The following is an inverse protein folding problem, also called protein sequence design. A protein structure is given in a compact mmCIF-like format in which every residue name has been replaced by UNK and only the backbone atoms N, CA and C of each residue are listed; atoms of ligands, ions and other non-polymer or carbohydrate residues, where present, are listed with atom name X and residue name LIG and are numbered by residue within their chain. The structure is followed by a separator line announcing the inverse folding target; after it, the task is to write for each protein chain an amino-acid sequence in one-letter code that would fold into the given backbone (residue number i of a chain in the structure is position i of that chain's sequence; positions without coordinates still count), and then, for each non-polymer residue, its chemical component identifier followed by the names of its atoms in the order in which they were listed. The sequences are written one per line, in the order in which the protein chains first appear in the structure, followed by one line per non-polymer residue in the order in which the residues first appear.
data_IF_400934523681
#
_entry.id   IF_400934523681
#
_cell.length_a   1.000
_cell.length_b   1.000
_cell.length_c   1.000
_cell.angle_alpha   90.00
_cell.angle_beta   90.00
_cell.angle_gamma   90.00
#
_symmetry.space_group_name_H-M   'P 1'
#
loop_
_entity.id
_entity.type
_entity.pdbx_description
1 polymer ?
#
# COMPACT_ATOMS: atom_id res chain seq x y z
N UNK A 1 6.61 -23.46 79.91
CA UNK A 1 6.47 -23.80 78.47
C UNK A 1 6.81 -22.84 77.40
N UNK A 2 7.16 -21.43 77.55
CA UNK A 2 7.98 -20.87 77.01
C UNK A 2 9.71 -21.27 76.45
N UNK A 3 10.01 -21.97 77.54
CA UNK A 3 11.21 -22.60 77.11
C UNK A 3 11.60 -23.95 76.06
N UNK A 4 10.34 -24.48 76.51
CA UNK A 4 10.48 -26.34 75.34
C UNK A 4 10.27 -25.32 74.38
N UNK A 5 9.11 -24.51 73.89
CA UNK A 5 8.65 -23.50 72.42
C UNK A 5 10.44 -22.59 71.59
N UNK A 6 11.09 -22.28 72.57
CA UNK A 6 12.45 -21.84 72.29
C UNK A 6 13.31 -22.88 71.68
N UNK A 7 13.89 -23.88 72.44
CA UNK A 7 13.94 -24.78 72.10
C UNK A 7 14.07 -25.38 71.11
N UNK A 8 12.85 -25.78 70.56
CA UNK A 8 12.20 -26.36 69.41
C UNK A 8 12.44 -26.05 67.72
N UNK A 9 12.45 -24.11 68.31
CA UNK A 9 13.05 -23.68 66.92
C UNK A 9 14.77 -23.35 67.22
N UNK A 10 15.48 -23.83 67.92
CA UNK A 10 16.74 -23.84 67.61
C UNK A 10 16.95 -25.44 67.25
N UNK A 11 16.57 -26.33 67.13
CA UNK A 11 16.77 -27.89 66.78
C UNK A 11 17.15 -27.14 64.76
N UNK A 12 18.36 -28.06 64.31
CA UNK A 12 18.46 -28.39 63.36
C UNK A 12 17.70 -28.77 62.08
N UNK A 13 16.28 -29.32 62.68
CA UNK A 13 15.54 -29.66 61.88
C UNK A 13 14.12 -28.50 61.86
N UNK A 14 14.13 -28.07 63.28
CA UNK A 14 13.32 -26.54 62.51
C UNK A 14 14.13 -25.30 61.81
N UNK A 15 15.25 -25.43 62.48
CA UNK A 15 15.82 -24.12 61.31
C UNK A 15 16.27 -24.53 59.76
N UNK A 16 16.26 -25.82 59.25
CA UNK A 16 16.07 -25.98 57.98
C UNK A 16 14.53 -26.18 57.49
N UNK A 17 13.31 -26.37 58.04
CA UNK A 17 11.80 -26.49 58.40
C UNK A 17 11.58 -24.83 57.73
N UNK A 18 12.17 -23.96 58.74
CA UNK A 18 12.38 -22.19 58.56
C UNK A 18 13.05 -21.93 57.28
N UNK A 19 13.90 -22.35 57.16
CA UNK A 19 14.93 -21.75 55.53
C UNK A 19 13.67 -22.24 54.35
N UNK A 20 13.29 -23.43 54.64
CA UNK A 20 12.41 -23.97 53.13
C UNK A 20 11.17 -23.12 53.43
N UNK A 21 10.48 -23.08 54.40
CA UNK A 21 9.53 -21.89 54.48
C UNK A 21 10.05 -20.47 53.90
N UNK A 22 10.70 -20.14 54.29
CA UNK A 22 11.15 -18.63 54.11
C UNK A 22 11.78 -18.82 52.55
N UNK A 23 12.31 -19.90 51.92
CA UNK A 23 12.64 -19.77 50.48
C UNK A 23 11.13 -19.59 50.00
N UNK A 24 10.02 -20.72 49.98
CA UNK A 24 8.89 -20.65 49.31
C UNK A 24 8.49 -18.96 49.71
N UNK A 25 8.26 -18.60 51.01
CA UNK A 25 7.94 -17.23 50.31
C UNK A 25 8.84 -16.17 49.98
N UNK A 26 9.54 -16.39 49.75
CA UNK A 26 10.70 -15.36 48.99
C UNK A 26 10.31 -15.40 47.41
N UNK A 27 9.78 -17.16 47.22
CA UNK A 27 9.81 -17.41 45.33
C UNK A 27 8.07 -16.72 45.56
N UNK A 28 7.27 -16.95 46.12
CA UNK A 28 6.06 -16.34 45.78
C UNK A 28 5.85 -14.87 45.96
N UNK A 29 7.00 -14.17 46.61
CA UNK A 29 7.08 -12.95 46.60
C UNK A 29 7.57 -12.52 45.31
N UNK A 30 8.64 -13.27 44.95
CA UNK A 30 8.87 -13.05 43.36
C UNK A 30 7.97 -12.92 42.76
N UNK A 31 7.53 -14.33 42.28
CA UNK A 31 6.36 -14.43 40.92
C UNK A 31 5.29 -12.87 41.56
N UNK A 32 5.10 -12.70 42.46
CA UNK A 32 4.02 -11.45 42.53
C UNK A 32 4.71 -10.40 42.29
N UNK A 33 6.07 -9.68 42.40
CA UNK A 33 6.78 -8.46 41.92
C UNK A 33 6.82 -8.33 40.26
N UNK A 34 6.99 -9.99 40.02
CA UNK A 34 7.09 -10.11 38.36
C UNK A 34 5.94 -10.14 37.57
N UNK A 35 4.93 -10.63 38.36
CA UNK A 35 3.38 -10.26 37.63
C UNK A 35 2.86 -8.83 37.83
N UNK A 36 3.15 -7.80 39.14
CA UNK A 36 3.21 -6.70 38.85
C UNK A 36 4.07 -5.76 38.18
N UNK A 37 5.11 -5.86 37.90
CA UNK A 37 6.18 -5.43 36.73
C UNK A 37 5.35 -6.02 35.48
N UNK A 38 5.41 -7.07 35.25
CA UNK A 38 4.95 -8.05 33.48
C UNK A 38 3.39 -6.93 33.94
N UNK A 39 2.48 -6.73 34.42
CA UNK A 39 1.31 -5.59 34.44
C UNK A 39 0.97 -4.44 33.98
N UNK A 40 2.24 -3.77 34.54
CA UNK A 40 2.78 -2.20 34.07
C UNK A 40 3.42 -2.28 33.31
N UNK A 41 4.19 -3.48 32.47
CA UNK A 41 4.30 -2.99 30.86
C UNK A 41 3.79 -2.72 29.73
N UNK A 42 4.13 -1.63 29.17
CA UNK A 42 3.44 -1.20 27.94
C UNK A 42 2.87 -2.72 27.17
N UNK A 43 1.28 -2.28 26.49
CA UNK A 43 0.96 -3.90 25.56
C UNK A 43 1.72 -4.15 24.26
N UNK A 44 2.65 -3.04 23.88
CA UNK A 44 3.37 -3.66 22.75
C UNK A 44 4.60 -4.31 23.30
N UNK A 45 4.71 -4.34 24.70
CA UNK A 45 5.98 -5.23 25.03
C UNK A 45 5.51 -6.77 25.69
N UNK A 46 4.06 -6.65 26.06
CA UNK A 46 3.25 -7.62 26.61
C UNK A 46 2.87 -8.86 25.75
N UNK A 47 2.99 -8.28 24.10
CA UNK A 47 2.33 -9.37 23.08
C UNK A 47 3.87 -9.88 22.68
N UNK A 48 4.26 -10.83 22.46
CA UNK A 48 5.84 -10.92 21.48
C UNK A 48 5.07 -12.34 20.57
N UNK A 49 4.91 -11.77 19.00
CA UNK A 49 4.32 -12.45 18.15
C UNK A 49 5.35 -13.72 18.29
N UNK A 50 4.60 -14.92 18.10
CA UNK A 50 5.57 -15.67 17.90
C UNK A 50 4.74 -17.02 16.59
N UNK A 51 3.68 -15.87 15.91
CA UNK A 51 3.50 -16.90 14.65
C UNK A 51 4.68 -16.74 13.44
N UNK A 52 5.06 -17.22 12.64
CA UNK A 52 5.98 -18.09 11.46
C UNK A 52 6.08 -16.99 10.96
N UNK A 53 4.96 -15.89 10.79
CA UNK A 53 5.01 -15.03 9.63
C UNK A 53 4.56 -13.73 10.17
N UNK A 54 4.86 -13.41 11.56
CA UNK A 54 4.85 -12.10 11.95
C UNK A 54 3.76 -11.18 11.96
N UNK A 55 2.47 -11.78 11.92
CA UNK A 55 1.31 -11.28 11.04
C UNK A 55 0.75 -10.34 12.04
N UNK A 56 1.35 -9.75 13.33
CA UNK A 56 1.10 -9.02 14.01
C UNK A 56 1.80 -8.00 13.84
N UNK A 57 2.66 -7.74 13.28
CA UNK A 57 4.09 -6.73 13.09
C UNK A 57 3.46 -5.62 12.71
N UNK A 58 4.00 -4.78 13.14
CA UNK A 58 3.85 -2.92 12.18
C UNK A 58 4.90 -2.68 11.61
N UNK A 59 4.53 -2.50 10.31
CA UNK A 59 5.96 -2.21 9.74
C UNK A 59 6.64 -0.96 10.61
N UNK A 60 7.83 -0.27 9.77
CA UNK A 60 8.75 1.00 9.73
C UNK A 60 7.80 2.19 9.06
N UNK A 61 7.05 1.54 8.00
CA UNK A 61 5.94 2.81 7.58
C UNK A 61 5.01 2.83 8.32
N UNK A 62 4.17 2.04 8.75
CA UNK A 62 3.21 2.37 9.68
C UNK A 62 2.93 3.13 10.83
N UNK A 63 4.53 2.73 11.47
CA UNK A 63 5.21 3.25 12.46
C UNK A 63 5.27 4.86 12.29
N UNK A 64 6.15 4.89 11.33
CA UNK A 64 5.87 6.43 10.68
C UNK A 64 4.95 7.16 10.85
N UNK A 65 4.04 6.65 10.74
CA UNK A 65 2.49 7.35 9.83
C UNK A 65 1.87 7.55 11.69
N UNK A 66 2.19 6.54 12.64
CA UNK A 66 1.44 6.74 13.69
C UNK A 66 2.16 7.71 14.59
N UNK A 67 3.63 7.69 14.49
CA UNK A 67 4.35 8.89 15.26
C UNK A 67 4.08 10.50 14.20
N UNK A 68 3.71 10.27 13.33
CA UNK A 68 3.75 11.84 12.73
C UNK A 68 1.68 12.38 13.19
N UNK A 69 0.96 11.13 13.52
CA UNK A 69 -0.10 11.57 13.96
C UNK A 69 -0.30 12.34 14.83
N UNK A 70 -1.07 13.59 14.29
CA UNK A 70 -1.36 15.29 15.03
C UNK A 70 -2.48 15.22 15.42
N UNK A 71 -3.79 14.67 14.79
CA UNK A 71 -4.97 14.53 14.65
C UNK A 71 -5.85 13.65 15.56
N UNK A 72 -7.12 14.03 16.19
CA UNK A 72 -7.61 12.91 17.22
C UNK A 72 -7.99 11.60 16.04
N UNK A 73 -7.88 10.67 16.44
CA UNK A 73 -8.79 9.44 15.28
C UNK A 73 -9.60 8.85 16.25
N UNK A 74 -10.87 8.31 15.92
CA UNK A 74 -11.63 7.29 16.78
C UNK A 74 -11.91 6.09 15.72
N UNK A 75 -11.74 4.55 16.63
CA UNK A 75 -12.28 3.34 15.70
C UNK A 75 -13.20 2.77 16.54
N UNK A 76 -14.23 2.88 15.46
CA UNK A 76 -15.70 2.19 16.61
C UNK A 76 -16.29 1.29 15.86
N UNK A 77 -16.06 0.24 16.83
CA UNK A 77 -15.56 -0.75 15.85
C UNK A 77 -17.30 -1.77 15.66
N UNK A 78 -18.13 -1.84 15.23
CA UNK A 78 -19.81 -2.42 14.52
C UNK A 78 -19.45 -3.74 15.16
N UNK A 79 -19.07 -4.82 16.07
CA UNK A 79 -19.15 -6.22 16.40
C UNK A 79 -19.55 -6.51 17.67
N UNK A 80 -19.83 -7.27 18.24
CA UNK A 80 -20.06 -8.31 19.45
C UNK A 80 -17.96 -8.51 19.96
N UNK A 81 -17.81 -7.85 21.12
CA UNK A 81 -16.34 -7.97 20.90
C UNK A 81 -15.54 -9.61 21.34
N UNK A 82 -16.83 -10.64 21.88
CA UNK A 82 -16.56 -11.90 22.27
C UNK A 82 -16.59 -12.79 21.21
N UNK A 83 -17.34 -12.60 20.52
CA UNK A 83 -17.45 -13.26 19.13
C UNK A 83 -16.48 -13.38 17.78
N UNK A 84 -15.85 -11.59 18.38
CA UNK A 84 -15.13 -11.62 17.32
C UNK A 84 -13.57 -12.31 17.41
N UNK A 85 -12.96 -12.95 16.00
CA UNK A 85 -12.01 -12.90 15.91
C UNK A 85 -10.69 -12.90 16.72
N UNK A 86 -10.21 -13.75 17.36
CA UNK A 86 -9.15 -13.63 18.17
C UNK A 86 -7.87 -12.57 17.48
N UNK A 87 -7.45 -12.64 16.11
CA UNK A 87 -6.04 -11.85 15.28
C UNK A 87 -6.96 -10.62 15.13
N UNK A 88 -7.89 -10.28 14.93
CA UNK A 88 -8.37 -9.07 14.99
C UNK A 88 -8.52 -8.06 16.10
N UNK A 89 -9.36 -8.76 17.08
CA UNK A 89 -8.79 -8.12 18.55
C UNK A 89 -7.39 -7.60 18.95
N UNK A 90 -6.44 -9.08 18.91
CA UNK A 90 -5.11 -8.69 19.08
C UNK A 90 -4.94 -7.57 18.37
N UNK A 91 -4.76 -7.53 17.34
CA UNK A 91 -4.00 -6.52 16.25
C UNK A 91 -4.70 -5.33 16.50
N UNK A 92 -5.99 -4.95 16.72
CA UNK A 92 -6.29 -3.51 17.13
C UNK A 92 -5.88 -2.91 18.14
N UNK A 93 -5.82 -4.08 19.30
CA UNK A 93 -5.34 -3.60 20.60
C UNK A 93 -3.74 -3.16 20.69
N UNK A 94 -3.09 -4.39 19.67
CA UNK A 94 -1.32 -3.83 19.79
C UNK A 94 -1.15 -2.46 18.39
N UNK A 95 -2.11 -2.56 17.71
CA UNK A 95 -1.90 -0.80 16.32
C UNK A 95 -2.42 0.01 17.45
N UNK A 96 -2.81 -0.06 17.72
CA UNK A 96 -4.27 1.56 18.55
C UNK A 96 -3.49 1.53 19.56
N UNK A 97 -2.68 1.02 20.32
CA UNK A 97 -2.09 1.31 21.56
C UNK A 97 -0.28 2.12 21.13
N UNK A 98 -0.22 2.25 19.48
CA UNK A 98 0.91 3.20 19.26
C UNK A 98 0.63 3.90 19.07
N UNK A 99 -0.24 4.87 19.25
CA UNK A 99 -0.46 6.07 19.69
C UNK A 99 -1.47 6.48 20.26
N UNK A 100 -0.82 7.87 20.95
CA UNK A 100 -2.18 8.02 22.32
C UNK A 100 -3.52 8.93 21.35
N UNK A 101 -3.41 9.04 19.98
CA UNK A 101 -4.06 9.86 19.19
C UNK A 101 -5.22 8.96 18.94
N UNK A 102 -5.10 7.38 19.08
CA UNK A 102 -6.22 6.60 18.70
C UNK A 102 -7.05 6.30 19.86
N UNK A 103 -8.35 6.68 19.66
CA UNK A 103 -9.53 6.11 20.61
C UNK A 103 -10.46 4.76 20.05
N UNK A 104 -10.68 3.97 20.66
CA UNK A 104 -11.49 2.56 20.06
C UNK A 104 -12.98 2.67 21.50
N UNK A 105 -13.74 2.29 20.39
CA UNK A 105 -15.26 2.50 20.88
C UNK A 105 -15.64 0.98 20.45
N UNK A 106 -16.03 -0.31 21.25
CA UNK A 106 -16.89 -1.23 20.59
C UNK A 106 -18.57 -0.60 21.18
N UNK A 107 -19.14 -1.65 19.65
CA UNK A 107 -20.22 -1.16 19.79
C UNK A 107 -20.89 -2.46 19.37
N UNK A 108 -21.36 -3.23 20.54
CA UNK A 108 -22.18 -4.42 20.14
C UNK A 108 -23.57 -4.54 19.52
N UNK A 109 -23.70 -5.03 18.18
CA UNK A 109 -24.63 -4.41 17.08
C UNK A 109 -26.17 -5.19 17.49
N UNK A 110 -26.23 -5.96 18.48
CA UNK A 110 -27.33 -7.23 18.94
C UNK A 110 -27.68 -5.99 20.05
N UNK A 111 -27.42 -5.06 20.97
CA UNK A 111 -27.60 -4.69 21.53
C UNK A 111 -28.30 -3.03 21.33
N UNK A 112 -27.16 -2.68 19.99
CA UNK A 112 -27.25 -1.44 19.52
C UNK A 112 -27.99 -1.91 18.37
N UNK A 113 -28.51 -2.54 17.84
CA UNK A 113 -29.03 -2.58 16.47
C UNK A 113 -29.32 -1.13 15.59
N UNK A 114 -29.67 -0.04 16.11
CA UNK A 114 -30.21 1.07 15.56
C UNK A 114 -28.77 1.86 15.54
N UNK A 115 -27.63 1.71 15.90
CA UNK A 115 -26.39 2.29 15.63
C UNK A 115 -25.76 1.68 14.23
N UNK A 116 -26.10 0.65 13.84
CA UNK A 116 -25.77 -0.04 12.55
C UNK A 116 -26.19 1.50 11.43
N UNK A 117 -27.33 0.78 11.24
CA UNK A 117 -28.25 1.90 10.45
C UNK A 117 -28.07 3.27 10.49
N UNK A 118 -27.65 4.25 11.99
CA UNK A 118 -27.02 5.25 11.28
C UNK A 118 -26.23 5.58 11.10
N UNK A 119 -25.15 4.59 11.72
CA UNK A 119 -23.73 4.46 10.98
C UNK A 119 -23.80 4.39 9.43
N UNK A 120 -24.53 3.48 8.79
CA UNK A 120 -24.72 2.96 7.16
C UNK A 120 -23.72 1.92 7.22
N UNK A 121 -23.67 1.26 7.97
CA UNK A 121 -22.68 -0.22 7.63
C UNK A 121 -23.02 -1.05 8.21
N UNK A 122 -22.77 -2.55 8.15
CA UNK A 122 -22.71 -3.76 8.25
C UNK A 122 -22.37 -4.22 9.51
N UNK A 123 -22.54 -5.32 10.41
CA UNK A 123 -22.10 -5.58 11.34
C UNK A 123 -20.42 -5.56 10.72
N UNK A 124 -19.65 -6.48 11.62
CA UNK A 124 -18.10 -6.46 11.70
C UNK A 124 -17.37 -5.67 10.84
N UNK A 125 -17.73 -4.60 11.24
CA UNK A 125 -16.87 -3.09 10.27
C UNK A 125 -16.18 -2.49 11.55
N UNK A 126 -15.22 -1.68 11.14
CA UNK A 126 -14.90 -0.91 12.07
C UNK A 126 -15.01 0.81 11.17
N UNK A 127 -15.44 1.88 11.68
CA UNK A 127 -15.38 2.97 11.32
C UNK A 127 -14.61 3.81 11.60
N UNK A 128 -13.75 4.15 11.52
CA UNK A 128 -12.27 5.08 11.53
C UNK A 128 -12.62 6.53 11.49
N UNK A 129 -12.90 7.22 12.02
CA UNK A 129 -12.91 8.79 11.69
C UNK A 129 -11.58 10.02 12.45
N UNK A 130 -11.77 11.16 11.94
CA UNK A 130 -11.22 12.22 12.16
C UNK A 130 -12.36 13.43 12.65
N UNK A 131 -12.36 13.41 13.36
CA UNK A 131 -13.26 15.06 13.91
C UNK A 131 -12.63 16.48 13.10
N UNK A 132 -11.07 16.33 13.34
CA UNK A 132 -10.77 17.72 12.94
C UNK A 132 -11.44 17.92 11.20
N UNK A 133 -10.91 16.70 10.50
CA UNK A 133 -11.34 16.69 9.14
C UNK A 133 -12.96 16.69 8.59
N UNK A 134 -13.47 15.78 9.43
CA UNK A 134 -14.73 15.53 9.34
C UNK A 134 -15.02 14.12 8.48
N UNK A 135 -13.44 13.90 8.33
CA UNK A 135 -13.98 12.30 7.07
C UNK A 135 -14.34 10.91 7.87
N UNK A 136 -14.52 10.16 7.39
CA UNK A 136 -14.57 8.61 7.80
C UNK A 136 -14.37 7.78 6.73
N UNK A 137 -13.95 6.69 7.36
CA UNK A 137 -13.67 5.19 6.34
C UNK A 137 -13.94 4.06 6.97
N UNK A 138 -14.79 3.15 6.18
CA UNK A 138 -14.71 2.27 7.14
C UNK A 138 -14.35 0.92 6.59
N UNK A 139 -14.03 0.02 7.67
CA UNK A 139 -12.72 -1.40 7.19
C UNK A 139 -13.70 -2.32 7.55
N UNK A 140 -13.92 -3.53 6.56
CA UNK A 140 -14.74 -4.12 7.10
C UNK A 140 -13.63 -5.66 7.53
N UNK A 141 -14.23 -6.54 8.75
CA UNK A 141 -13.59 -7.77 9.00
C UNK A 141 -13.00 -8.77 7.87
N UNK A 142 -13.87 -8.42 6.89
CA UNK A 142 -13.09 -9.54 5.41
C UNK A 142 -12.13 -8.86 4.86
N UNK A 143 -11.95 -7.36 4.74
CA UNK A 143 -10.67 -7.04 4.21
C UNK A 143 -9.70 -7.14 4.99
N UNK A 144 -10.11 -7.23 6.29
CA UNK A 144 -8.54 -7.72 6.99
C UNK A 144 -8.29 -9.16 6.87
N UNK A 145 -9.12 -10.23 7.09
CA UNK A 145 -9.12 -11.42 7.01
C UNK A 145 -9.53 -11.88 5.45
N UNK A 146 -8.52 -11.45 4.73
CA UNK A 146 -8.83 -11.74 3.74
C UNK A 146 -8.64 -13.77 2.80
N UNK A 147 -9.63 -13.87 2.60
CA UNK A 147 -9.68 -15.35 1.81
C UNK A 147 -9.35 -15.63 0.54
N UNK A 148 -8.65 -16.47 0.85
CA UNK A 148 -7.80 -17.13 -0.91
C UNK A 148 -9.27 -18.04 -1.41
N UNK A 149 -9.66 -17.32 -2.59
CA UNK A 149 -10.97 -18.12 -3.16
C UNK A 149 -10.16 -19.24 -3.72
N UNK A 150 -8.87 -18.67 -4.37
CA UNK A 150 -8.22 -19.93 -5.31
C UNK A 150 -8.13 -21.08 -4.59
N UNK A 151 -7.42 -20.84 -3.01
CA UNK A 151 -7.41 -22.29 -2.14
C UNK A 151 -8.67 -22.91 -2.20
N UNK A 152 -10.10 -22.23 -2.19
CA UNK A 152 -10.84 -23.23 -2.26
C UNK A 152 -11.37 -24.04 -3.37
N UNK A 153 -10.82 -23.73 -4.28
CA UNK A 153 -11.20 -24.20 -5.63
C UNK A 153 -9.95 -25.19 -5.72
N UNK A 154 -8.78 -25.51 -5.64
CA UNK A 154 -7.57 -26.34 -5.51
C UNK A 154 -7.77 -27.40 -4.31
N UNK A 155 -8.14 -27.32 -3.12
CA UNK A 155 -7.98 -27.62 -1.83
C UNK A 155 -9.50 -27.91 -1.31
N UNK A 156 -10.37 -27.23 -1.56
CA UNK A 156 -11.72 -27.51 -1.20
C UNK A 156 -11.77 -26.87 0.69
N UNK A 157 -10.89 -25.96 0.79
CA UNK A 157 -10.78 -25.70 2.02
C UNK A 157 -10.37 -24.14 2.26
N UNK A 158 -11.54 -23.23 2.47
CA UNK A 158 -10.97 -21.84 2.55
C UNK A 158 -10.39 -21.45 3.73
N UNK A 159 -9.21 -21.63 3.90
CA UNK A 159 -8.28 -20.85 4.83
C UNK A 159 -8.58 -19.21 4.67
N UNK A 160 -8.14 -18.73 5.59
CA UNK A 160 -8.32 -17.45 5.82
C UNK A 160 -6.85 -17.16 5.42
N UNK A 161 -5.75 -16.56 4.08
CA UNK A 161 -4.93 -16.80 3.90
C UNK A 161 -4.01 -15.77 4.26
N UNK A 162 -4.47 -14.57 3.64
CA UNK A 162 -3.88 -13.59 4.34
C UNK A 162 -4.43 -12.24 5.42
N UNK A 163 -3.75 -11.80 6.49
CA UNK A 163 -4.35 -10.94 7.17
C UNK A 163 -3.57 -9.16 7.04
N UNK A 164 -4.92 -8.82 6.14
CA UNK A 164 -4.10 -7.09 5.71
C UNK A 164 -4.61 -5.66 6.95
N UNK A 165 -4.76 -6.20 8.36
CA UNK A 165 -4.86 -5.53 9.52
C UNK A 165 -3.95 -4.15 9.37
N UNK A 166 -2.97 -4.25 8.88
CA UNK A 166 -1.97 -3.02 8.77
C UNK A 166 -2.35 -2.06 7.77
N UNK A 167 -2.33 -2.94 6.45
CA UNK A 167 -2.54 -1.73 5.48
C UNK A 167 -3.54 -1.28 5.44
N UNK A 168 -4.90 -1.77 5.89
CA UNK A 168 -6.20 -1.23 6.36
C UNK A 168 -6.31 -0.09 7.15
N UNK A 169 -5.66 -0.06 8.38
CA UNK A 169 -5.73 0.80 9.22
C UNK A 169 -4.92 2.26 9.16
N UNK A 170 -3.73 1.39 8.84
CA UNK A 170 -3.04 2.72 7.98
C UNK A 170 -3.36 3.43 6.43
N UNK A 171 -3.80 2.91 5.51
CA UNK A 171 -4.43 3.39 5.10
C UNK A 171 -5.83 4.40 5.24
N UNK A 172 -6.85 3.77 6.12
CA UNK A 172 -7.91 4.45 6.42
C UNK A 172 -7.61 5.86 7.83
N UNK A 173 -6.47 5.25 8.52
CA UNK A 173 -6.06 6.65 9.54
C UNK A 173 -5.38 7.85 8.34
N UNK A 174 -4.52 7.69 7.22
CA UNK A 174 -4.26 8.45 6.25
C UNK A 174 -5.10 8.97 5.56
N UNK A 175 -6.15 8.49 5.09
CA UNK A 175 -7.52 8.90 4.26
C UNK A 175 -8.11 9.62 5.10
N UNK A 176 -8.61 9.63 6.45
CA UNK A 176 -9.72 10.74 7.08
C UNK A 176 -8.71 11.67 7.95
N UNK A 177 -7.27 11.43 8.00
CA UNK A 177 -6.56 12.67 8.59
C UNK A 177 -6.25 13.73 7.27
N UNK A 178 -5.70 13.31 6.31
CA UNK A 178 -5.45 14.09 4.88
C UNK A 178 -6.64 15.05 5.11
N UNK A 179 -5.89 16.34 4.48
CA UNK A 179 -6.78 17.49 4.17
C UNK A 179 -7.10 17.24 2.68
N UNK A 180 -6.44 17.10 1.87
CA UNK A 180 -6.41 16.51 0.61
C UNK A 180 -6.64 15.24 0.30
N UNK A 181 -7.30 14.64 -1.11
CA UNK A 181 -7.68 13.72 -1.30
C UNK A 181 -6.88 13.36 -2.65
N UNK A 182 -6.64 12.58 -3.29
CA UNK A 182 -5.90 12.99 -4.59
C UNK A 182 -7.14 11.88 -5.35
N UNK A 183 -7.03 12.83 -6.64
CA UNK A 183 -8.41 11.98 -7.74
C UNK A 183 -7.49 11.73 -8.99
N UNK A 184 -7.70 10.50 -9.28
CA UNK A 184 -7.19 9.78 -10.50
C UNK A 184 -7.93 9.60 -11.53
N UNK A 185 -8.13 10.37 -12.85
CA UNK A 185 -8.91 10.04 -14.21
C UNK A 185 -8.28 9.24 -14.19
N UNK A 186 -9.11 8.01 -15.37
CA UNK A 186 -8.70 6.91 -16.42
C UNK A 186 -9.41 7.16 -17.23
N UNK A 187 -8.38 6.76 -18.40
CA UNK A 187 -9.24 7.64 -20.09
C UNK A 187 -9.94 6.36 -20.28
N UNK A 188 -10.86 6.54 -21.34
CA UNK A 188 -11.49 5.26 -21.63
C UNK A 188 -12.47 6.23 -23.32
N UNK A 189 -12.10 5.54 -24.47
CA UNK A 189 -12.66 5.32 -26.07
C UNK A 189 -11.51 4.68 -26.78
N UNK A 190 -10.44 4.24 -26.26
CA UNK A 190 -9.70 3.93 -26.69
C UNK A 190 -9.04 2.51 -26.85
N UNK A 191 -10.07 1.31 -26.48
CA UNK A 191 -9.94 0.34 -26.07
C UNK A 191 -9.27 0.12 -24.96
N UNK A 192 -8.97 1.13 -23.84
CA UNK A 192 -8.51 0.82 -22.81
C UNK A 192 -9.26 -0.49 -21.87
N UNK A 193 -8.50 -1.17 -20.84
CA UNK A 193 -8.94 -2.48 -19.98
C UNK A 193 -9.89 -1.47 -18.75
N UNK A 194 -10.50 -1.97 -18.41
CA UNK A 194 -11.10 -1.45 -17.17
C UNK A 194 -10.58 -2.36 -15.64
N UNK A 195 -10.01 -1.23 -15.05
CA UNK A 195 -9.86 -1.81 -13.62
C UNK A 195 -10.16 -3.10 -12.85
N UNK A 196 -9.79 -4.16 -12.59
CA UNK A 196 -10.62 -5.42 -11.76
C UNK A 196 -10.62 -4.88 -10.27
N UNK A 197 -11.57 -5.28 -9.70
CA UNK A 197 -11.97 -4.74 -8.33
C UNK A 197 -10.86 -4.72 -7.24
N UNK A 198 -9.91 -5.99 -7.16
CA UNK A 198 -8.36 -5.65 -6.47
C UNK A 198 -7.77 -4.61 -6.98
N UNK A 199 -7.32 -4.26 -8.28
CA UNK A 199 -6.94 -2.51 -8.36
C UNK A 199 -7.61 -1.79 -7.52
N UNK A 200 -8.74 -1.27 -7.62
CA UNK A 200 -9.45 -0.33 -7.64
C UNK A 200 -9.64 -0.17 -6.14
N UNK A 201 -9.90 -1.34 -4.99
CA UNK A 201 -9.35 -1.48 -3.72
C UNK A 201 -8.28 -1.16 -3.50
N UNK A 202 -7.31 -1.62 -4.28
CA UNK A 202 -5.80 -1.18 -4.30
C UNK A 202 -5.80 0.44 -3.74
N UNK A 203 -5.97 0.88 -5.25
CA UNK A 203 -6.10 2.58 -5.24
C UNK A 203 -7.01 3.57 -4.25
N UNK A 204 -7.92 2.75 -3.56
CA UNK A 204 -8.85 3.02 -2.50
C UNK A 204 -8.16 3.23 -1.00
N UNK A 205 -7.32 1.81 -0.55
CA UNK A 205 -6.81 1.86 0.20
C UNK A 205 -5.24 2.92 0.28
N UNK A 206 -4.72 3.33 -0.80
CA UNK A 206 -3.66 4.21 -0.92
C UNK A 206 -4.25 6.18 -1.26
N UNK A 207 -5.56 5.87 -0.46
CA UNK A 207 -6.95 7.46 -0.41
C UNK A 207 -6.94 7.68 -2.27
N UNK A 208 -6.47 7.17 -2.93
CA UNK A 208 -6.75 7.66 -4.47
C UNK A 208 -8.12 7.64 -4.78
N UNK A 209 -8.82 8.26 -5.09
CA UNK A 209 -10.08 7.87 -5.89
C UNK A 209 -9.81 7.79 -7.17
N UNK A 210 -11.21 7.46 -7.51
CA UNK A 210 -10.68 6.81 -9.30
C UNK A 210 -11.90 7.49 -9.63
N UNK A 211 -12.13 8.27 -11.24
CA UNK A 211 -13.13 8.42 -11.96
C UNK A 211 -12.81 7.91 -13.44
N UNK A 212 -14.07 7.89 -14.44
CA UNK A 212 -13.62 7.60 -15.75
C UNK A 212 -13.92 9.35 -16.32
N UNK A 213 -12.90 9.60 -17.39
CA UNK A 213 -13.14 10.80 -18.53
C UNK A 213 -12.59 10.01 -20.06
N UNK A 214 -14.04 10.23 -20.52
CA UNK A 214 -13.57 9.92 -22.16
C UNK A 214 -13.29 11.48 -22.93
N UNK A 215 -11.78 11.70 -23.08
CA UNK A 215 -11.16 12.85 -23.55
C UNK A 215 -11.98 13.36 -24.64
N UNK A 216 -12.07 12.09 -25.75
CA UNK A 216 -13.01 12.86 -27.15
C UNK A 216 -14.10 13.30 -26.84
N UNK A 217 -15.18 12.70 -25.90
CA UNK A 217 -16.67 13.20 -25.59
C UNK A 217 -16.62 14.54 -24.52
N UNK A 218 -15.50 14.71 -23.86
CA UNK A 218 -15.66 15.80 -22.78
C UNK A 218 -15.30 17.21 -23.29
N UNK A 219 -14.06 16.79 -24.17
CA UNK A 219 -12.83 17.86 -24.75
C UNK A 219 -11.95 18.65 -24.01
N UNK A 220 -12.17 18.21 -22.32
CA UNK A 220 -11.22 19.08 -21.39
C UNK A 220 -10.96 17.45 -20.39
N UNK A 221 -9.48 17.86 -19.77
CA UNK A 221 -9.48 17.11 -18.45
C UNK A 221 -10.12 18.04 -17.09
N UNK A 222 -10.52 16.82 -16.27
CA UNK A 222 -11.07 17.78 -14.79
C UNK A 222 -10.41 18.25 -14.54
N UNK A 223 -10.73 19.80 -13.52
CA UNK A 223 -9.61 20.39 -13.36
C UNK A 223 -9.25 19.90 -11.99
N UNK A 224 -9.95 18.63 -11.20
CA UNK A 224 -9.53 18.24 -10.16
C UNK A 224 -8.62 16.98 -10.48
N UNK A 225 -8.33 16.76 -11.38
CA UNK A 225 -7.28 15.43 -12.34
C UNK A 225 -6.12 15.95 -11.38
N UNK A 226 -5.37 15.11 -10.36
CA UNK A 226 -4.14 14.93 -9.95
C UNK A 226 -3.53 13.95 -10.35
N UNK A 227 -4.25 12.60 -11.46
CA UNK A 227 -3.71 11.97 -12.10
C UNK A 227 -4.19 11.64 -13.32
N UNK A 228 -3.78 11.55 -14.34
CA UNK A 228 -4.58 10.80 -15.77
C UNK A 228 -3.60 9.60 -15.77
N UNK A 229 -4.74 8.93 -15.68
CA UNK A 229 -3.90 7.24 -15.84
C UNK A 229 -4.67 6.91 -17.26
N UNK A 230 -4.16 6.28 -18.34
CA UNK A 230 -3.77 5.51 -19.87
C UNK A 230 -3.88 4.42 -19.68
N UNK A 231 -4.70 3.00 -19.54
CA UNK A 231 -4.09 1.68 -19.00
C UNK A 231 -3.91 1.09 -20.61
N UNK A 232 -2.88 1.14 -21.35
CA UNK A 232 -3.31 0.09 -22.20
C UNK A 232 -3.74 0.27 -23.68
N UNK A 233 -3.87 1.71 -24.13
CA UNK A 233 -5.15 1.74 -25.25
C UNK A 233 -4.55 1.02 -26.45
N UNK A 234 -5.62 0.14 -27.17
CA UNK A 234 -5.58 -0.41 -28.17
C UNK A 234 -5.99 0.03 -29.70
N UNK A 235 -6.25 1.71 -29.20
CA UNK A 235 -5.97 2.61 -30.70
C UNK A 235 -5.58 3.39 -30.22
N UNK A 236 -5.40 4.43 -31.70
CA UNK A 236 -4.26 6.02 -31.17
C UNK A 236 -5.69 7.17 -30.79
N UNK A 237 -5.06 7.99 -29.74
CA UNK A 237 -5.60 9.35 -29.72
C UNK A 237 -5.91 10.24 -30.98
N UNK A 238 -6.72 11.10 -30.93
CA UNK A 238 -7.14 11.88 -31.55
C UNK A 238 -5.63 13.49 -31.84
N UNK A 239 -5.68 14.36 -32.48
CA UNK A 239 -4.83 14.92 -32.52
C UNK A 239 -5.19 16.55 -31.54
N UNK A 240 -6.53 16.37 -31.48
CA UNK A 240 -7.19 17.30 -30.50
C UNK A 240 -6.77 16.68 -29.10
N UNK A 241 -7.07 15.30 -28.89
CA UNK A 241 -6.74 14.48 -27.02
C UNK A 241 -4.79 14.97 -27.22
N UNK A 242 -4.12 14.62 -28.00
CA UNK A 242 -2.42 14.93 -28.23
C UNK A 242 -2.57 16.39 -27.42
N UNK A 243 -3.14 17.39 -28.22
CA UNK A 243 -3.04 18.76 -28.07
C UNK A 243 -3.58 18.61 -26.13
N UNK A 244 -4.59 18.47 -25.96
CA UNK A 244 -5.04 18.13 -24.43
C UNK A 244 -4.20 17.57 -23.81
N UNK A 245 -3.50 16.47 -24.29
CA UNK A 245 -2.59 16.04 -22.91
C UNK A 245 -1.26 16.88 -23.00
N UNK A 246 -0.77 17.14 -24.12
CA UNK A 246 0.88 18.02 -24.12
C UNK A 246 0.69 19.94 -23.41
N UNK A 247 -0.96 20.00 -23.86
CA UNK A 247 -1.28 20.91 -23.08
C UNK A 247 -1.20 20.94 -21.28
N UNK A 248 -1.80 19.63 -20.99
CA UNK A 248 -2.12 19.65 -19.32
C UNK A 248 -0.62 19.36 -19.04
N UNK A 249 -0.21 18.78 -19.43
CA UNK A 249 1.04 18.39 -19.24
C UNK A 249 2.53 19.74 -18.60
N UNK A 250 2.47 20.44 -19.96
CA UNK A 250 2.71 21.91 -19.77
C UNK A 250 2.31 22.64 -18.85
N UNK A 251 1.19 22.41 -18.21
CA UNK A 251 0.61 23.34 -17.21
C UNK A 251 0.91 22.36 -15.29
N UNK A 252 2.02 21.54 -15.61
CA UNK A 252 2.19 20.65 -14.11
C UNK A 252 1.10 19.13 -14.35
N UNK A 253 0.25 19.01 -15.56
CA UNK A 253 -0.12 18.00 -15.14
C UNK A 253 0.74 16.67 -14.79
N UNK A 254 0.08 15.53 -14.06
CA UNK A 254 0.29 14.47 -14.36
C UNK A 254 0.03 13.22 -15.28
N UNK A 255 0.58 12.64 -16.20
CA UNK A 255 0.13 11.37 -16.66
C UNK A 255 0.88 10.03 -16.89
N UNK A 256 -0.10 9.06 -15.91
CA UNK A 256 0.83 7.69 -16.20
C UNK A 256 0.06 6.53 -17.35
N UNK A 257 1.01 6.18 -18.11
CA UNK A 257 0.97 5.70 -19.50
C UNK A 257 1.13 3.96 -19.53
N UNK A 258 0.25 3.17 -19.25
CA UNK A 258 0.70 1.60 -19.65
C UNK A 258 0.86 1.24 -21.46
N UNK A 259 1.82 1.27 -22.15
CA UNK A 259 1.48 1.33 -23.13
C UNK A 259 1.06 -0.28 -23.42
N UNK A 260 -0.09 0.03 -24.69
CA UNK A 260 -0.71 -1.57 -25.69
C UNK A 260 -0.23 -2.36 -25.91
N UNK A 261 -0.67 -3.11 -26.95
CA UNK A 261 -0.40 -3.74 -27.66
C UNK A 261 -1.47 -3.23 -29.02
N UNK A 262 -1.54 -2.18 -29.51
CA UNK A 262 -2.75 -1.50 -30.65
C UNK A 262 -2.17 -2.79 -31.86
N UNK A 263 -3.60 -2.74 -32.47
CA UNK A 263 -3.32 -3.64 -33.75
C UNK A 263 -2.85 -2.29 -34.99
N UNK A 264 -2.79 -1.21 -34.92
CA UNK A 264 -2.87 0.04 -35.78
C UNK A 264 -1.41 0.67 -35.13
N UNK A 265 -0.64 1.38 -36.11
CA UNK A 265 0.47 2.36 -35.49
C UNK A 265 -0.82 3.69 -34.52
N UNK A 266 0.55 4.39 -33.52
CA UNK A 266 -0.20 5.16 -32.75
C UNK A 266 0.66 6.29 -32.70
N UNK A 267 0.65 7.20 -34.06
CA UNK A 267 1.32 8.23 -33.98
C UNK A 267 0.99 9.24 -32.92
N UNK A 268 -0.29 9.89 -32.97
CA UNK A 268 -0.17 10.85 -32.41
C UNK A 268 0.28 10.17 -30.58
N UNK A 269 0.01 9.32 -29.70
CA UNK A 269 0.45 8.78 -28.84
C UNK A 269 1.90 9.16 -28.69
N UNK A 270 2.84 8.36 -29.90
CA UNK A 270 3.98 8.26 -29.91
C UNK A 270 4.64 9.80 -30.16
N UNK A 271 4.03 10.81 -30.98
CA UNK A 271 4.36 12.39 -30.31
C UNK A 271 4.52 13.06 -29.12
N UNK A 272 3.27 12.33 -28.57
CA UNK A 272 3.56 12.60 -26.87
C UNK A 272 4.72 12.28 -26.19
N UNK A 273 5.01 10.66 -26.52
CA UNK A 273 6.15 10.15 -25.96
C UNK A 273 7.27 11.15 -26.29
N UNK A 274 7.88 11.02 -27.43
CA UNK A 274 8.58 11.65 -28.37
C UNK A 274 8.76 13.12 -27.47
N UNK A 275 8.00 13.28 -27.47
CA UNK A 275 8.14 15.39 -27.31
C UNK A 275 8.75 15.23 -25.35
N UNK A 276 8.50 14.05 -24.65
CA UNK A 276 9.15 13.80 -23.46
C UNK A 276 10.55 12.88 -23.61
N UNK A 277 10.45 12.55 -24.83
CA UNK A 277 12.36 11.74 -24.73
C UNK A 277 12.08 10.42 -24.47
N UNK A 278 10.50 9.77 -25.11
CA UNK A 278 10.81 8.23 -25.31
C UNK A 278 10.28 8.25 -26.90
N UNK A 279 10.43 7.08 -26.93
CA UNK A 279 10.60 6.39 -28.45
C UNK A 279 9.91 5.10 -28.35
N UNK A 280 9.01 4.46 -28.48
CA UNK A 280 8.59 3.06 -28.67
C UNK A 280 9.81 1.79 -29.28
N UNK A 281 9.85 1.27 -29.07
CA UNK A 281 10.98 0.03 -30.03
C UNK A 281 9.92 -1.01 -30.80
N UNK A 282 10.31 -1.24 -31.85
CA UNK A 282 9.54 -2.11 -32.47
C UNK A 282 9.79 -2.88 -31.97
N UNK A 283 8.35 -3.94 -32.02
CA UNK A 283 8.21 -5.51 -31.64
C UNK A 283 7.89 -5.78 -29.89
N UNK A 284 7.70 -6.99 -29.94
CA UNK A 284 8.00 -7.49 -28.45
C UNK A 284 9.75 -7.31 -27.80
N UNK A 285 9.76 -7.28 -26.90
CA UNK A 285 11.12 -7.20 -25.50
C UNK A 285 11.14 -9.05 -25.86
N UNK A 286 12.53 -9.55 -25.90
CA UNK A 286 13.10 -10.75 -25.22
C UNK A 286 13.98 -10.78 -24.25
N UNK A 287 14.39 -10.99 -23.21
CA UNK A 287 15.31 -11.12 -22.42
C UNK A 287 16.08 -12.43 -22.26
N UNK A 288 17.08 -12.70 -22.70
CA UNK A 288 17.78 -14.07 -22.08
C UNK A 288 17.81 -14.79 -20.82
N UNK A 289 18.32 -13.37 -20.20
CA UNK A 289 19.44 -13.63 -19.15
C UNK A 289 18.18 -13.45 -17.74
N UNK A 290 17.32 -12.50 -18.22
CA UNK A 290 16.03 -12.48 -16.77
C UNK A 290 14.78 -12.73 -17.48
N UNK A 291 14.64 -14.29 -17.75
CA UNK A 291 13.59 -14.89 -18.30
C UNK A 291 12.85 -15.15 -17.06
N UNK A 292 11.44 -15.28 -17.21
CA UNK A 292 10.67 -16.90 -16.22
C UNK A 292 10.50 -17.88 -16.93
N UNK A 293 10.94 -18.99 -16.53
CA UNK A 293 11.03 -20.47 -16.86
C UNK A 293 11.69 -20.33 -18.24
N UNK A 294 12.33 -19.81 -18.65
CA UNK A 294 13.10 -19.96 -19.93
C UNK A 294 12.28 -19.35 -20.99
N UNK A 295 10.84 -18.59 -20.75
CA UNK A 295 10.39 -18.07 -21.50
C UNK A 295 10.33 -16.78 -21.73
N UNK A 296 11.13 -16.18 -22.81
CA UNK A 296 11.93 -14.86 -22.90
C UNK A 296 11.20 -13.67 -22.73
N UNK A 297 9.92 -13.99 -23.44
CA UNK A 297 9.04 -12.98 -23.17
C UNK A 297 8.39 -12.14 -22.16
N UNK A 298 8.60 -13.12 -20.74
CA UNK A 298 8.00 -13.24 -19.70
C UNK A 298 9.48 -12.62 -18.61
N UNK A 299 9.70 -11.22 -18.59
CA UNK A 299 10.77 -10.63 -18.13
C UNK A 299 10.43 -9.93 -16.73
N UNK A 300 11.94 -10.45 -16.08
CA UNK A 300 12.09 -9.76 -14.72
C UNK A 300 13.04 -8.48 -14.77
N UNK A 301 12.28 -7.52 -15.27
CA UNK A 301 13.27 -6.15 -15.23
C UNK A 301 13.98 -5.95 -13.92
N UNK A 302 14.83 -5.14 -14.38
CA UNK A 302 16.04 -4.92 -13.54
C UNK A 302 15.40 -3.49 -13.11
N UNK A 303 15.21 -3.33 -11.27
CA UNK A 303 14.72 -2.27 -11.15
C UNK A 303 15.39 -1.13 -10.29
N UNK A 304 15.42 0.26 -10.79
CA UNK A 304 16.70 1.35 -10.23
C UNK A 304 15.63 2.34 -9.47
N UNK A 305 15.67 2.10 -8.25
CA UNK A 305 15.16 3.69 -7.20
C UNK A 305 16.11 5.14 -8.08
N UNK A 306 14.79 6.00 -8.45
CA UNK A 306 15.43 7.29 -8.79
C UNK A 306 14.51 8.24 -7.94
N UNK A 307 14.99 8.63 -7.47
CA UNK A 307 14.43 9.93 -6.33
C UNK A 307 13.29 9.44 -5.61
N UNK A 308 12.65 9.48 -5.67
CA UNK A 308 11.09 9.06 -4.82
C UNK A 308 10.11 7.90 -5.42
N UNK A 309 10.67 7.63 -6.77
CA UNK A 309 10.36 6.75 -7.62
C UNK A 309 10.84 5.44 -7.73
N UNK A 310 10.05 4.09 -7.44
CA UNK A 310 10.66 3.16 -7.40
C UNK A 310 11.11 2.31 -6.13
N UNK A 311 11.52 3.46 -5.07
CA UNK A 311 12.27 2.97 -4.00
C UNK A 311 11.95 1.94 -3.04
N UNK A 312 10.58 1.56 -3.27
CA UNK A 312 9.82 0.60 -2.37
C UNK A 312 9.74 -0.80 -3.37
N UNK A 313 10.14 -0.91 -4.75
CA UNK A 313 9.94 -2.03 -6.09
C UNK A 313 11.16 -2.50 -6.23
N UNK A 314 12.50 -1.68 -5.63
CA UNK A 314 14.07 -2.49 -5.66
C UNK A 314 14.33 -3.78 -5.07
N UNK A 315 13.11 -4.43 -4.19
CA UNK A 315 13.08 -5.44 -3.34
C UNK A 315 12.05 -6.70 -4.17
N UNK A 316 11.29 -6.05 -4.65
CA UNK A 316 9.85 -6.48 -5.72
C UNK A 316 10.02 -7.55 -6.51
N UNK A 317 9.48 -8.72 -7.28
CA UNK A 317 9.99 -8.95 -8.22
C UNK A 317 8.40 -8.58 -9.19
N UNK A 318 8.90 -7.47 -10.35
CA UNK A 318 7.77 -7.27 -11.43
C UNK A 318 7.96 -8.30 -12.55
N UNK A 319 6.97 -8.91 -13.39
CA UNK A 319 6.69 -9.96 -13.82
C UNK A 319 6.03 -9.04 -15.28
N UNK A 320 7.10 -9.04 -16.07
CA UNK A 320 6.50 -7.98 -17.08
C UNK A 320 6.14 -9.07 -18.70
N UNK A 321 4.94 -9.33 -19.06
CA UNK A 321 4.68 -10.52 -20.18
C UNK A 321 4.24 -9.37 -21.50
N UNK A 322 5.08 -9.96 -22.82
CA UNK A 322 4.98 -9.41 -24.17
C UNK A 322 5.16 -8.06 -24.11
N UNK A 323 6.29 -7.76 -23.20
CA UNK A 323 6.33 -6.18 -22.97
C UNK A 323 6.88 -5.72 -24.41
N UNK A 324 6.22 -4.25 -24.83
CA UNK A 324 7.06 -3.13 -25.45
C UNK A 324 8.43 -2.73 -24.85
N UNK A 325 9.01 -2.10 -25.83
CA UNK A 325 10.72 -1.16 -25.18
C UNK A 325 10.56 -0.07 -25.04
N UNK A 326 11.11 0.69 -24.95
CA UNK A 326 11.34 2.35 -25.08
C UNK A 326 12.88 2.42 -25.07
N UNK A 327 12.92 3.31 -26.41
CA UNK A 327 14.39 3.73 -26.39
C UNK A 327 13.66 5.28 -25.95
N UNK A 328 15.23 5.84 -25.08
CA UNK A 328 15.60 7.26 -24.73
C UNK A 328 15.90 8.25 -25.67
N UNK A 329 15.46 9.52 -25.92
CA UNK A 329 15.67 10.19 -26.69
C UNK A 329 15.53 11.19 -26.11
N UNK A 330 16.70 12.15 -26.96
CA UNK A 330 16.61 13.88 -27.02
C UNK A 330 15.28 14.13 -26.27
N UNK A 331 14.93 14.96 -25.01
CA UNK A 331 13.50 15.82 -25.04
C UNK A 331 13.02 17.02 -25.99
N UNK A 332 11.91 17.19 -25.78
CA UNK A 332 11.85 18.26 -27.08
C UNK A 332 12.50 19.79 -26.26
N UNK A 333 12.58 19.79 -25.23
CA UNK A 333 12.75 20.76 -24.31
C UNK A 333 14.12 20.55 -23.05
N UNK A 334 14.89 21.49 -22.93
CA UNK A 334 15.96 20.97 -21.82
C UNK A 334 15.27 21.37 -20.81
N UNK A 335 14.08 21.57 -20.33
CA UNK A 335 13.67 21.65 -19.05
C UNK A 335 12.84 20.28 -18.67
N UNK A 336 13.06 19.26 -19.27
CA UNK A 336 12.60 17.74 -19.22
C UNK A 336 14.19 16.76 -19.18
N UNK A 337 13.25 16.05 -17.80
CA UNK A 337 14.65 15.20 -18.07
C UNK A 337 13.95 13.87 -17.81
N UNK A 338 14.29 12.61 -19.20
CA UNK A 338 13.94 11.34 -18.76
C UNK A 338 14.46 10.08 -18.29
N UNK A 339 14.16 9.48 -17.21
CA UNK A 339 15.08 8.99 -16.23
C UNK A 339 14.33 6.61 -16.62
N UNK A 340 15.39 6.39 -16.71
CA UNK A 340 14.51 4.64 -16.77
C UNK A 340 14.96 4.21 -15.43
N UNK A 341 13.66 3.85 -15.15
CA UNK A 341 13.74 2.74 -13.84
C UNK A 341 13.56 1.25 -13.74
N UNK A 342 12.87 0.99 -14.95
CA UNK A 342 12.82 -0.51 -15.46
C UNK A 342 13.63 -0.80 -16.57
N UNK A 343 15.04 -1.77 -16.82
CA UNK A 343 15.34 -1.96 -17.40
C UNK A 343 15.64 -3.67 -17.89
N UNK A 344 15.69 -4.30 -19.00
CA UNK A 344 16.27 -5.51 -19.38
C UNK A 344 17.63 -5.11 -19.01
N UNK A 345 17.96 -6.86 -18.75
CA UNK A 345 19.48 -7.02 -19.37
C UNK A 345 20.42 -6.36 -20.64
N UNK A 346 21.07 -6.88 -20.62
CA UNK A 346 22.22 -6.31 -21.64
C UNK A 346 22.29 -7.44 -22.72
N UNK A 347 21.46 -9.07 -22.43
CA UNK A 347 21.28 -9.75 -22.88
C UNK A 347 20.14 -9.74 -23.65
N UNK A 348 19.76 -8.87 -24.21
CA UNK A 348 17.60 -8.67 -24.98
C UNK A 348 17.78 -8.40 -25.78
N UNK A 349 16.70 -8.74 -26.89
CA UNK A 349 16.42 -8.22 -28.30
C UNK A 349 14.59 -7.82 -28.20
N UNK A 350 15.12 -6.42 -29.08
CA UNK A 350 13.55 -6.19 -30.01
C UNK A 350 13.26 -7.06 -30.57
N UNK A 351 12.31 -7.95 -30.96
CA UNK A 351 11.57 -8.96 -31.59
C UNK A 351 10.25 -8.48 -32.69
N UNK A 352 10.72 -8.36 -34.20
CA UNK A 352 9.29 -8.44 -34.54
C UNK A 352 9.49 -10.25 -35.44
N UNK A 353 8.96 -9.90 -36.73
CA UNK A 353 8.66 -10.98 -37.46
C UNK A 353 9.68 -11.25 -38.82
N UNK A 354 10.35 -10.17 -38.76
CA UNK A 354 11.76 -9.88 -39.46
C UNK A 354 12.83 -9.95 -38.87
N UNK A 355 12.70 -8.94 -37.79
CA UNK A 355 14.11 -8.65 -37.34
C UNK A 355 14.13 -8.67 -36.03
N UNK A 356 15.55 -9.09 -35.39
CA UNK A 356 15.67 -9.14 -34.04
C UNK A 356 17.04 -7.90 -33.81
N UNK A 357 16.85 -6.97 -33.09
CA UNK A 357 18.06 -6.50 -33.06
C UNK A 357 18.05 -5.97 -31.32
N UNK A 358 19.35 -6.52 -31.31
CA UNK A 358 20.31 -6.68 -29.96
C UNK A 358 20.39 -4.84 -29.02
N UNK A 359 19.76 -5.21 -27.83
CA UNK A 359 19.87 -3.90 -26.76
C UNK A 359 19.48 -4.62 -25.54
N UNK A 360 19.80 -3.24 -24.64
CA UNK A 360 19.10 -3.17 -23.28
C UNK A 360 18.32 -2.34 -23.79
N UNK A 361 16.87 -2.26 -23.38
CA UNK A 361 15.77 -1.68 -23.79
C UNK A 361 14.88 -1.47 -22.03
N UNK A 362 14.73 0.03 -21.85
CA UNK A 362 13.48 0.57 -20.71
C UNK A 362 12.58 -0.17 -21.38
N UNK A 363 12.53 -0.63 -20.27
CA UNK A 363 10.39 -1.16 -19.60
C UNK A 363 10.05 -0.35 -18.70
N UNK A 364 10.44 0.73 -18.27
CA UNK A 364 9.49 1.70 -17.57
C UNK A 364 10.83 2.95 -17.36
N UNK A 365 10.13 4.25 -17.43
CA UNK A 365 10.76 5.43 -17.94
C UNK A 365 9.85 6.55 -16.95
N UNK A 366 10.33 7.55 -16.64
CA UNK A 366 10.05 8.78 -15.75
C UNK A 366 10.01 10.07 -16.16
N UNK A 367 9.73 10.50 -17.16
CA UNK A 367 9.94 12.20 -17.70
C UNK A 367 9.30 12.99 -16.34
N UNK A 368 10.16 14.27 -16.01
CA UNK A 368 9.57 14.97 -15.16
C UNK A 368 10.12 16.78 -15.87
N UNK A 369 9.13 17.32 -15.62
CA UNK A 369 9.64 18.78 -16.38
C UNK A 369 9.54 20.34 -15.54
N UNK A 370 10.70 20.56 -15.71
CA UNK A 370 10.60 22.01 -14.53
C UNK A 370 9.78 23.17 -15.27
N UNK A 371 8.64 23.51 -15.11
CA UNK A 371 7.77 24.48 -15.04
C UNK A 371 8.09 25.59 -13.92
N UNK A 372 8.62 26.38 -14.68
CA UNK A 372 8.92 28.34 -14.10
C UNK A 372 7.42 28.57 -14.49
N UNK A 373 6.88 29.03 -12.83
CA UNK A 373 5.62 30.33 -12.97
C UNK A 373 6.39 31.31 -13.10
N UNK A 374 5.83 32.05 -13.98
CA UNK A 374 5.93 33.46 -14.58
C UNK A 374 5.39 34.20 -13.43
N UNK A 375 4.58 33.50 -12.28
CA UNK A 375 4.33 34.67 -11.44
C UNK A 375 5.50 34.95 -9.94
N UNK A 376 6.45 36.22 -10.63
CA UNK A 376 7.24 36.22 -9.44
C UNK A 376 6.80 36.08 -7.98
N UNK A 377 6.69 35.72 -7.41
CA UNK A 377 7.08 35.95 -5.79
C UNK A 377 7.61 34.43 -5.19
N UNK A 378 7.16 33.34 -5.56
CA UNK A 378 7.44 32.41 -4.50
C UNK A 378 8.64 31.32 -5.27
N UNK A 379 9.68 30.58 -5.02
CA UNK A 379 10.22 29.66 -5.62
C UNK A 379 10.32 28.60 -5.29
N UNK A 380 8.67 28.50 -5.50
CA UNK A 380 8.20 26.50 -5.62
C UNK A 380 8.19 26.45 -7.46
N UNK A 381 9.33 25.87 -7.34
CA UNK A 381 9.16 24.47 -8.82
C UNK A 381 8.30 23.40 -8.92
N UNK A 382 6.98 23.35 -9.78
CA UNK A 382 6.52 22.38 -9.64
C UNK A 382 6.95 21.42 -11.05
N UNK A 383 6.72 20.14 -10.29
CA UNK A 383 7.58 18.54 -11.25
C UNK A 383 6.36 17.96 -11.96
N UNK A 384 6.40 17.80 -12.70
CA UNK A 384 5.31 17.20 -13.90
C UNK A 384 5.39 15.77 -13.75
#
# INVERSE_FOLDING_TARGET
MLEKIKKSFRSASSKNGSYSVGMIALVICMVIVVNLIAGQLPENVKSIDISDNNIYGVSKTSKKVLNKLDKKVTFKIYAEKDSTDTRIKSFIKKYTALSDKISVKWIDPVLHPAALTKAGVDKNTIVISCKDTGKTKSVSFDDILVSDSYSYYTTGSSSASEFDGEGQFTSAINSVTSEQTEKMYYTTGHGEAAFSDSVTKLFSKNNLTTDEVNLMMTGEIPDDCDLLFMDAPSKDISDDEKTLLLNYLKKGGKVFIILGDPEDETPNLDEVLKEYGMQEADGYIADMQRSYQGNYYYIFPEITATDDLANNLESEMVLMINAHGLITTDPARDTITTTAFMQTSDNSYAVTEDKQEEGTYTLGAVATEQITSDDSSDSSSSQT
#
